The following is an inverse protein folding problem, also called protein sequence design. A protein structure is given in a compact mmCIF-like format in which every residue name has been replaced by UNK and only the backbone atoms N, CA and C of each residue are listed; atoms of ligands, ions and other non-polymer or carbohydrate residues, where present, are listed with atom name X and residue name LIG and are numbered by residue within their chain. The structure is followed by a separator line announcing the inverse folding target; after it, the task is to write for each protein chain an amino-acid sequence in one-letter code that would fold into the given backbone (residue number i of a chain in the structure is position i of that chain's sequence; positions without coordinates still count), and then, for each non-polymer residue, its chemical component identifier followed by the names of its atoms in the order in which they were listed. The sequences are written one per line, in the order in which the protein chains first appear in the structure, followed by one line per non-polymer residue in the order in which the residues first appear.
data_IF_539556591973
#
_entry.id   IF_539556591973
#
_cell.length_a   1.000
_cell.length_b   1.000
_cell.length_c   1.000
_cell.angle_alpha   90.00
_cell.angle_beta   90.00
_cell.angle_gamma   90.00
#
_symmetry.space_group_name_H-M   'P 1'
#
loop_
_entity.id
_entity.type
_entity.pdbx_description
1 polymer ?
#
# COMPACT_ATOMS: atom_id res chain seq x y z
N UNK A 1 -6.43 -3.99 -5.43
CA UNK A 1 -7.52 -3.17 -5.97
C UNK A 1 -7.38 -3.51 -7.60
N UNK A 2 -9.15 -3.90 -7.79
CA UNK A 2 -8.95 -4.30 -9.20
C UNK A 2 -9.53 -2.81 -9.87
N UNK A 3 -8.90 -2.92 -11.18
CA UNK A 3 -9.34 -1.48 -11.69
C UNK A 3 -11.30 -0.71 -12.38
N UNK A 4 -11.74 -2.38 -12.17
CA UNK A 4 -13.57 -2.03 -12.80
C UNK A 4 -13.99 -2.13 -12.04
N UNK A 5 -13.62 -1.88 -10.56
CA UNK A 5 -14.58 -1.45 -8.70
C UNK A 5 -14.30 0.09 -8.69
N UNK A 6 -13.85 1.03 -9.30
CA UNK A 6 -13.56 1.95 -9.41
C UNK A 6 -14.77 2.68 -9.78
N UNK A 7 -16.24 2.33 -10.22
CA UNK A 7 -17.27 2.87 -10.56
C UNK A 7 -18.63 2.27 -9.68
N UNK A 8 -18.39 1.29 -8.89
CA UNK A 8 -19.42 0.47 -8.06
C UNK A 8 -18.93 0.82 -6.98
N UNK A 9 -20.13 1.72 -6.14
CA UNK A 9 -20.15 1.57 -4.89
C UNK A 9 -20.46 0.65 -4.42
N UNK A 10 -19.31 0.26 -3.90
CA UNK A 10 -19.98 -0.80 -2.94
C UNK A 10 -20.38 -0.10 -1.26
N UNK A 11 -21.11 -0.28 -0.69
CA UNK A 11 -22.10 0.66 0.39
C UNK A 11 -21.09 0.68 1.18
N UNK A 12 -20.10 -0.21 1.66
CA UNK A 12 -19.22 -0.52 2.41
C UNK A 12 -18.13 0.31 2.29
N UNK A 13 -17.43 0.66 1.16
CA UNK A 13 -15.86 1.50 1.49
C UNK A 13 -15.83 2.80 0.56
N UNK A 14 -16.49 4.07 1.31
CA UNK A 14 -15.65 5.06 0.55
C UNK A 14 -15.02 5.46 -0.07
N UNK A 15 -13.74 4.59 0.26
CA UNK A 15 -12.26 5.28 -0.13
C UNK A 15 -11.41 4.00 -0.76
N UNK A 16 -11.26 4.25 -1.92
CA UNK A 16 -10.46 3.48 -2.38
C UNK A 16 -8.76 3.57 -1.84
N UNK A 17 -8.28 2.85 -1.19
CA UNK A 17 -7.21 2.75 -1.05
C UNK A 17 -5.69 2.16 -2.11
N UNK A 18 -4.69 2.83 -2.00
CA UNK A 18 -3.94 1.85 -3.14
C UNK A 18 -2.42 2.30 -1.78
N UNK A 19 -1.55 1.08 -2.19
CA UNK A 19 -0.61 1.27 -0.80
C UNK A 19 0.83 1.01 -1.78
N UNK A 20 2.17 1.63 -0.50
CA UNK A 20 3.33 0.98 -1.45
C UNK A 20 4.28 0.91 -0.31
N UNK A 21 4.80 0.30 -0.17
CA UNK A 21 6.14 -0.40 0.56
C UNK A 21 7.48 0.15 0.31
N UNK A 22 8.29 0.86 1.35
CA UNK A 22 9.31 1.64 0.47
C UNK A 22 10.42 0.87 1.55
N UNK A 23 11.56 0.61 1.15
CA UNK A 23 13.06 0.18 2.06
C UNK A 23 14.13 0.87 1.38
N UNK A 24 15.28 0.31 1.67
CA UNK A 24 16.62 0.02 1.02
C UNK A 24 16.33 -1.21 0.42
N UNK A 25 17.11 -1.72 -0.53
CA UNK A 25 17.69 -2.59 -1.09
C UNK A 25 18.51 -4.01 -0.10
N UNK A 26 19.02 -3.37 0.29
CA UNK A 26 20.21 -4.10 1.08
C UNK A 26 19.40 -4.41 2.32
N UNK A 27 18.19 -3.62 2.54
CA UNK A 27 17.32 -4.69 4.34
C UNK A 27 16.76 -5.51 3.53
N UNK A 28 16.13 -5.67 1.64
CA UNK A 28 15.06 -7.01 1.75
C UNK A 28 15.40 -7.88 2.01
N UNK A 29 16.52 -8.66 2.40
CA UNK A 29 16.86 -10.05 2.58
C UNK A 29 16.82 -10.06 3.98
N UNK A 30 17.32 -9.65 4.97
CA UNK A 30 17.13 -9.03 6.65
C UNK A 30 15.84 -9.02 6.65
N UNK A 31 14.73 -7.92 6.28
CA UNK A 31 13.32 -8.20 6.37
C UNK A 31 12.90 -9.54 5.98
N UNK A 32 13.00 -10.25 5.01
CA UNK A 32 12.31 -11.64 4.27
C UNK A 32 12.62 -12.39 5.57
N UNK A 33 13.75 -12.30 5.65
CA UNK A 33 14.33 -13.34 6.88
C UNK A 33 13.23 -13.50 8.10
N UNK A 34 13.37 -12.35 8.78
CA UNK A 34 12.99 -12.13 9.72
C UNK A 34 11.24 -12.19 10.02
N UNK A 35 10.97 -12.13 8.90
CA UNK A 35 9.00 -12.46 8.63
C UNK A 35 9.13 -14.32 8.39
N UNK A 36 10.02 -14.77 8.13
CA UNK A 36 10.22 -16.51 7.72
C UNK A 36 10.35 -16.66 9.35
N UNK A 37 11.07 -15.97 10.33
CA UNK A 37 11.55 -16.61 11.46
C UNK A 37 10.09 -16.51 12.22
N UNK A 38 9.10 -15.20 11.82
CA UNK A 38 7.61 -15.05 12.53
C UNK A 38 6.83 -16.15 12.18
N UNK A 39 6.83 -16.96 10.94
CA UNK A 39 6.19 -17.78 10.23
C UNK A 39 6.24 -18.69 10.79
N UNK A 40 7.25 -19.44 11.26
CA UNK A 40 8.30 -20.45 11.40
C UNK A 40 7.63 -20.62 13.17
N UNK A 41 7.65 -19.50 14.16
CA UNK A 41 7.39 -19.49 15.36
C UNK A 41 5.97 -19.67 15.49
N UNK A 42 4.85 -19.06 14.60
CA UNK A 42 3.75 -19.29 14.60
C UNK A 42 2.90 -20.09 13.92
N UNK A 43 3.81 -20.88 13.27
CA UNK A 43 3.38 -22.08 12.12
C UNK A 43 2.43 -21.38 11.27
N UNK A 44 2.56 -20.05 10.72
CA UNK A 44 1.95 -19.32 9.59
C UNK A 44 2.41 -19.23 8.36
N UNK A 45 1.89 -20.75 7.51
CA UNK A 45 2.71 -20.96 6.72
C UNK A 45 2.29 -20.11 5.43
N UNK A 46 0.62 -19.46 5.59
CA UNK A 46 -0.07 -19.04 4.56
C UNK A 46 0.29 -17.72 4.22
N UNK A 47 -0.36 -16.94 3.06
CA UNK A 47 0.10 -15.82 2.94
C UNK A 47 -0.13 -14.79 3.47
N UNK A 48 0.41 -13.94 3.76
CA UNK A 48 0.36 -12.82 4.72
C UNK A 48 -0.98 -11.84 4.15
N UNK A 49 -2.36 -11.78 4.57
CA UNK A 49 -3.15 -10.43 3.77
C UNK A 49 -4.00 -10.26 4.93
N UNK A 50 -4.99 -8.66 5.12
CA UNK A 50 -5.15 -8.43 5.59
C UNK A 50 -6.76 -8.77 5.90
N UNK A 51 -7.80 -9.87 5.07
CA UNK A 51 -8.54 -10.73 5.01
C UNK A 51 -8.68 -11.89 5.83
N UNK A 52 -7.03 -12.37 6.28
CA UNK A 52 -6.71 -13.50 6.95
C UNK A 52 -6.72 -13.37 8.44
N UNK A 53 -6.66 -11.76 8.80
CA UNK A 53 -6.63 -11.66 10.30
C UNK A 53 -7.87 -12.48 10.84
N UNK A 54 -7.19 -13.07 11.80
CA UNK A 54 -8.34 -13.77 12.88
C UNK A 54 -7.34 -14.20 14.39
N UNK A 55 -9.03 -14.48 14.48
CA UNK A 55 -8.34 -14.37 16.50
C UNK A 55 -7.23 -15.72 16.59
N UNK A 56 -6.88 -17.22 15.76
CA UNK A 56 -5.79 -17.98 16.07
C UNK A 56 -4.80 -17.43 15.30
N UNK A 57 -4.29 -16.42 14.68
CA UNK A 57 -3.49 -16.00 14.49
C UNK A 57 -3.03 -14.21 14.49
N UNK A 58 -3.71 -13.43 15.71
CA UNK A 58 -3.59 -12.57 16.03
C UNK A 58 -2.42 -11.78 16.19
N UNK A 59 -1.81 -12.97 17.35
CA UNK A 59 -0.05 -12.92 17.93
C UNK A 59 0.52 -12.56 16.30
N UNK A 60 0.69 -13.52 15.76
CA UNK A 60 1.50 -13.42 14.70
C UNK A 60 1.14 -12.00 13.78
N UNK A 61 -0.07 -11.41 13.68
CA UNK A 61 -0.47 -9.99 12.92
C UNK A 61 0.50 -9.47 13.48
N UNK A 62 0.17 -9.09 14.98
CA UNK A 62 0.43 -7.86 15.64
C UNK A 62 2.37 -7.74 16.06
N UNK A 63 2.70 -9.39 15.69
CA UNK A 63 4.30 -9.11 15.86
C UNK A 63 4.91 -8.90 14.76
N UNK A 64 4.31 -8.94 13.06
CA UNK A 64 4.50 -8.42 11.76
C UNK A 64 4.10 -6.78 11.75
N UNK A 65 3.41 -6.23 12.66
CA UNK A 65 3.56 -4.24 13.22
C UNK A 65 4.08 -4.26 13.93
N UNK A 66 5.11 -5.06 14.75
CA UNK A 66 6.51 -4.88 15.46
C UNK A 66 7.23 -4.76 14.96
N UNK A 67 7.75 -5.57 14.01
CA UNK A 67 8.78 -5.70 12.71
C UNK A 67 9.00 -4.78 12.16
N UNK A 68 8.04 -4.30 11.70
CA UNK A 68 7.68 -2.83 10.77
C UNK A 68 7.74 -1.73 10.98
N UNK A 69 7.37 -1.80 12.25
CA UNK A 69 7.85 -0.26 13.12
C UNK A 69 8.87 -0.52 13.86
N UNK A 70 9.98 -1.75 14.10
CA UNK A 70 11.28 -2.07 14.95
C UNK A 70 12.23 -1.33 13.47
N UNK A 71 11.97 -1.24 12.35
CA UNK A 71 13.14 -0.39 10.75
C UNK A 71 12.75 0.94 11.19
N UNK A 72 12.07 1.54 11.92
CA UNK A 72 11.96 3.26 11.68
C UNK A 72 11.68 3.56 9.89
N UNK A 73 12.32 4.44 10.10
CA UNK A 73 12.01 5.05 8.42
C UNK A 73 13.01 4.17 7.76
N UNK A 74 13.82 3.35 7.79
CA UNK A 74 14.16 2.11 6.78
C UNK A 74 13.09 1.51 6.54
N UNK A 75 11.57 1.53 6.81
CA UNK A 75 11.00 0.60 6.43
C UNK A 75 9.76 1.37 6.29
N UNK A 76 9.13 2.13 5.37
CA UNK A 76 8.12 3.18 5.06
C UNK A 76 6.99 2.61 4.49
N UNK A 77 5.66 3.27 5.18
CA UNK A 77 4.58 2.95 4.69
C UNK A 77 3.72 4.23 3.88
N UNK A 78 3.65 4.00 2.79
CA UNK A 78 2.42 5.48 1.95
C UNK A 78 1.32 4.96 1.17
N UNK A 79 0.19 5.53 1.63
CA UNK A 79 -1.16 4.78 0.70
C UNK A 79 -1.73 6.36 0.70
N UNK A 80 -2.52 6.09 -0.63
CA UNK A 80 -3.33 7.40 -0.73
C UNK A 80 -4.79 6.94 -0.60
N UNK A 81 -5.90 7.59 -0.26
CA UNK A 81 -7.05 7.32 0.04
C UNK A 81 -7.98 8.33 -1.24
N UNK A 82 -8.73 7.45 -2.28
CA UNK A 82 -9.25 8.51 -3.15
C UNK A 82 -11.46 8.29 -3.26
N UNK A 83 -11.48 9.78 -2.76
CA UNK A 83 -12.74 9.39 -2.48
C UNK A 83 -13.66 8.89 -3.55
N UNK A 84 -14.51 7.89 -3.61
CA UNK A 84 -15.22 7.12 -4.89
C UNK A 84 -16.33 8.07 -5.24
N UNK A 85 -16.64 9.01 -4.40
CA UNK A 85 -18.05 9.91 -4.62
C UNK A 85 -17.34 11.05 -5.46
N UNK A 86 -16.26 11.56 -5.60
CA UNK A 86 -15.71 11.98 -6.41
C UNK A 86 -14.59 12.02 -7.46
N UNK A 87 -14.70 10.76 -7.74
CA UNK A 87 -14.20 10.24 -9.30
C UNK A 87 -15.24 10.15 -10.21
N UNK A 88 -15.13 11.52 -11.28
CA UNK A 88 -15.52 11.11 -12.05
C UNK A 88 -14.43 10.45 -13.86
N UNK A 89 -15.05 10.05 -14.34
CA UNK A 89 -14.08 8.80 -15.14
C UNK A 89 -14.38 8.86 -16.97
N UNK A 90 -14.63 10.34 -16.54
CA UNK A 90 -14.96 11.12 -18.09
C UNK A 90 -13.53 12.16 -18.24
N UNK A 91 -12.76 12.25 -16.70
CA UNK A 91 -11.30 13.10 -17.02
C UNK A 91 -10.38 11.55 -17.24
N UNK A 92 -10.64 10.55 -17.38
CA UNK A 92 -9.85 9.78 -17.67
C UNK A 92 -10.43 8.84 -18.58
N UNK A 93 -10.71 9.63 -19.78
CA UNK A 93 -11.34 8.96 -20.97
C UNK A 93 -12.25 7.78 -21.24
N UNK A 94 -12.92 8.06 -19.68
CA UNK A 94 -13.67 6.43 -19.54
C UNK A 94 -13.03 5.07 -19.18
N UNK A 95 -12.21 5.52 -18.93
CA UNK A 95 -10.79 4.26 -18.49
C UNK A 95 -10.74 4.09 -16.93
N UNK A 96 -11.43 3.20 -16.35
CA UNK A 96 -11.48 2.94 -15.33
C UNK A 96 -9.73 2.69 -14.95
N UNK A 97 -8.93 1.61 -15.69
CA UNK A 97 -7.71 0.95 -15.51
C UNK A 97 -6.70 2.46 -15.90
N UNK A 98 -6.95 3.04 -16.61
CA UNK A 98 -6.05 4.54 -17.22
C UNK A 98 -6.18 5.79 -15.69
N UNK A 99 -7.52 5.61 -14.79
CA UNK A 99 -7.72 6.58 -13.75
C UNK A 99 -7.01 5.51 -12.75
N UNK A 100 -6.64 4.11 -12.39
CA UNK A 100 -5.81 3.59 -11.49
C UNK A 100 -4.65 4.05 -11.29
N UNK A 101 -3.71 4.02 -12.94
CA UNK A 101 -2.78 4.31 -12.86
C UNK A 101 -2.20 5.32 -12.46
N UNK A 102 -2.98 6.76 -12.99
CA UNK A 102 -2.55 8.19 -12.58
C UNK A 102 -2.95 8.22 -11.25
N UNK A 103 -3.02 7.18 -10.09
CA UNK A 103 -3.46 7.29 -8.70
C UNK A 103 -2.20 6.42 -8.51
N UNK A 104 -1.63 5.42 -9.14
CA UNK A 104 -0.42 4.74 -8.65
C UNK A 104 1.05 5.92 -9.20
N UNK A 105 1.01 6.52 -10.08
CA UNK A 105 1.75 7.73 -10.53
C UNK A 105 1.97 8.84 -9.16
N UNK A 106 0.39 9.31 -8.85
CA UNK A 106 0.14 10.19 -7.35
C UNK A 106 0.95 9.52 -6.01
N UNK A 107 0.80 7.92 -6.14
CA UNK A 107 1.49 7.22 -4.96
C UNK A 107 3.02 7.37 -4.91
N UNK A 108 3.30 7.42 -6.14
CA UNK A 108 5.30 6.91 -6.50
C UNK A 108 5.67 8.14 -6.23
N UNK A 109 5.44 9.37 -7.47
CA UNK A 109 6.28 10.65 -7.56
C UNK A 109 7.09 11.23 -6.60
N UNK A 110 5.68 11.25 -5.12
CA UNK A 110 6.45 12.54 -4.43
C UNK A 110 7.34 11.58 -3.13
N UNK A 111 7.76 10.69 -3.11
CA UNK A 111 8.44 9.67 -2.72
C UNK A 111 9.64 8.66 -3.45
N UNK A 112 9.97 9.36 -4.66
CA UNK A 112 10.66 9.18 -5.14
C UNK A 112 11.93 10.57 -5.40
N UNK A 113 13.11 9.97 -4.25
CA UNK A 113 14.02 10.99 -3.55
C UNK A 113 15.05 11.24 -4.70
N UNK A 114 15.88 12.70 -4.87
CA UNK A 114 16.61 12.77 -5.83
C UNK A 114 18.17 11.74 -5.58
N UNK A 115 19.35 11.37 -6.62
CA UNK A 115 20.11 10.97 -6.23
C UNK A 115 19.79 9.11 -6.22
N UNK A 116 18.95 8.64 -6.16
CA UNK A 116 18.74 7.14 -5.93
C UNK A 116 18.17 6.55 -7.17
N UNK A 117 18.32 4.83 -6.75
CA UNK A 117 18.13 4.42 -7.96
C UNK A 117 16.53 3.41 -7.42
N UNK A 118 15.55 2.86 -8.02
CA UNK A 118 14.45 2.52 -7.51
C UNK A 118 14.00 1.46 -8.87
N UNK A 119 13.49 0.19 -7.63
CA UNK A 119 13.39 -0.83 -8.24
C UNK A 119 11.52 -0.81 -7.78
N UNK A 120 10.67 -1.08 -8.37
CA UNK A 120 9.19 -0.81 -7.99
C UNK A 120 8.89 -1.84 -8.42
N UNK A 121 8.07 -2.77 -7.79
CA UNK A 121 7.83 -4.13 -7.66
C UNK A 121 5.59 -3.96 -7.44
N UNK A 122 4.78 -4.37 -8.55
CA UNK A 122 3.75 -4.16 -8.13
C UNK A 122 2.80 -5.31 -8.04
N UNK A 123 2.00 -5.79 -7.63
CA UNK A 123 1.04 -6.80 -7.35
C UNK A 123 0.33 -6.94 -8.61
N UNK A 124 -0.01 -8.50 -9.17
CA UNK A 124 -0.16 -8.78 -10.49
C UNK A 124 -1.68 -8.08 -10.70
N UNK A 125 -2.04 -7.85 -11.91
CA UNK A 125 -3.42 -7.51 -12.19
C UNK A 125 -3.56 -7.96 -13.81
N UNK A 126 -4.52 -8.37 -13.71
CA UNK A 126 -5.19 -8.52 -15.46
C UNK A 126 -5.60 -7.47 -15.81
N UNK A 127 -4.28 -6.84 -16.61
CA UNK A 127 -4.68 -5.53 -17.49
C UNK A 127 -5.47 -5.62 -18.20
N UNK A 128 -5.98 -4.63 -19.17
CA UNK A 128 -7.28 -4.68 -20.22
C UNK A 128 -5.45 -4.26 -21.12
N UNK A 129 -4.82 -3.41 -21.16
CA UNK A 129 -3.64 -2.94 -21.33
C UNK A 129 -2.12 -3.25 -21.29
N UNK A 130 -1.39 -4.08 -21.69
CA UNK A 130 -0.16 -4.43 -20.82
C UNK A 130 0.63 -3.84 -20.87
N UNK A 131 0.58 -2.31 -21.70
CA UNK A 131 1.68 -1.29 -21.88
C UNK A 131 1.28 -0.46 -20.53
N UNK A 132 0.65 -0.48 -19.35
CA UNK A 132 0.12 0.30 -18.43
C UNK A 132 1.20 0.40 -17.21
N UNK A 133 1.96 -0.57 -17.16
CA UNK A 133 2.87 -0.90 -15.98
C UNK A 133 4.40 0.04 -16.84
N UNK A 134 4.78 -0.61 -18.00
CA UNK A 134 5.49 0.24 -18.75
C UNK A 134 5.77 2.01 -19.05
N UNK A 135 4.45 2.29 -18.82
CA UNK A 135 4.18 3.60 -19.15
C UNK A 135 4.12 4.59 -17.80
N UNK A 136 3.90 3.96 -16.68
CA UNK A 136 3.89 4.27 -15.32
C UNK A 136 5.26 4.91 -15.19
N UNK A 137 6.55 3.19 -15.34
CA UNK A 137 7.89 3.58 -15.00
C UNK A 137 8.55 4.81 -15.87
N UNK A 138 7.95 5.06 -17.33
CA UNK A 138 8.71 5.91 -17.86
C UNK A 138 8.02 7.64 -17.62
N UNK A 139 6.57 7.32 -16.97
CA UNK A 139 6.18 9.08 -16.26
C UNK A 139 7.18 9.28 -14.97
N UNK A 140 7.16 7.81 -14.28
CA UNK A 140 8.33 8.37 -13.32
C UNK A 140 9.53 8.73 -13.48
N UNK A 141 10.06 8.01 -14.58
CA UNK A 141 11.77 8.94 -14.96
C UNK A 141 11.42 9.87 -15.46
N UNK A 142 10.83 10.40 -16.29
CA UNK A 142 10.68 11.92 -16.73
C UNK A 142 10.34 12.79 -15.68
N UNK A 143 9.33 12.43 -14.82
CA UNK A 143 9.03 13.44 -13.55
C UNK A 143 10.49 13.59 -12.78
N UNK A 144 11.00 12.64 -12.19
CA UNK A 144 12.35 12.40 -11.25
C UNK A 144 13.67 12.69 -12.19
N UNK A 145 14.00 13.64 -12.68
CA UNK A 145 15.11 13.87 -13.59
C UNK A 145 16.46 13.69 -12.93
N UNK A 146 17.22 13.42 -11.64
CA UNK A 146 17.87 13.03 -10.46
C UNK A 146 18.01 11.76 -9.83
N UNK A 147 16.76 11.03 -10.30
CA UNK A 147 16.42 10.01 -9.87
C UNK A 147 16.63 8.77 -11.32
N UNK A 148 16.63 7.44 -10.75
CA UNK A 148 16.38 6.35 -12.10
C UNK A 148 15.60 5.47 -11.69
N UNK A 149 14.61 4.96 -12.32
CA UNK A 149 13.99 4.08 -12.52
C UNK A 149 14.62 2.73 -13.03
N UNK A 150 15.05 2.26 -12.95
CA UNK A 150 15.79 0.87 -13.45
C UNK A 150 14.80 0.00 -13.67
N UNK A 151 13.92 -0.57 -12.91
CA UNK A 151 13.20 -1.56 -13.08
C UNK A 151 10.89 -1.36 -12.95
N UNK A 152 10.17 -1.36 -13.56
CA UNK A 152 8.92 -1.67 -13.21
C UNK A 152 8.10 -3.28 -12.87
N UNK A 153 8.06 -3.88 -12.14
CA UNK A 153 7.69 -5.57 -12.62
C UNK A 153 5.90 -5.83 -11.94
N UNK A 154 5.89 -6.69 -12.14
CA UNK A 154 4.55 -6.90 -12.08
C UNK A 154 4.86 -8.71 -11.56
N UNK A 155 4.17 -9.09 -10.42
CA UNK A 155 4.77 -10.49 -9.42
C UNK A 155 3.77 -10.76 -9.00
N UNK A 156 3.81 -11.66 -8.76
CA UNK A 156 2.27 -12.42 -8.01
C UNK A 156 2.44 -12.32 -6.49
N UNK A 157 1.71 -11.43 -5.41
CA UNK A 157 1.85 -11.27 -4.34
C UNK A 157 1.90 -12.90 -3.56
N UNK A 158 1.39 -13.85 -3.63
CA UNK A 158 1.66 -14.89 -2.95
C UNK A 158 3.23 -15.59 -3.02
N UNK A 159 3.80 -14.78 -3.57
CA UNK A 159 5.08 -15.29 -3.74
C UNK A 159 6.37 -14.26 -2.87
N UNK A 160 5.48 -12.58 -3.10
CA UNK A 160 6.55 -11.51 -2.43
C UNK A 160 5.52 -11.13 -1.13
N UNK A 161 6.45 -11.53 0.09
CA UNK A 161 6.01 -11.39 1.27
C UNK A 161 6.05 -10.01 1.72
N UNK A 162 6.92 -8.66 0.91
CA UNK A 162 7.21 -7.27 0.91
C UNK A 162 5.62 -7.02 0.41
N UNK A 163 5.29 -7.69 -0.47
CA UNK A 163 3.97 -7.14 -1.11
C UNK A 163 2.65 -7.39 0.21
N UNK A 164 3.03 -8.79 0.69
CA UNK A 164 1.90 -9.33 1.56
C UNK A 164 2.06 -8.13 2.73
N UNK A 165 3.25 -7.83 3.07
CA UNK A 165 3.18 -6.82 4.18
C UNK A 165 2.59 -5.68 4.22
N UNK A 166 2.46 -5.29 2.67
CA UNK A 166 2.02 -4.22 2.49
C UNK A 166 0.63 -4.18 2.40
N UNK A 167 0.06 -5.43 2.06
CA UNK A 167 -1.90 -5.68 1.77
C UNK A 167 -1.72 -5.55 3.42
N UNK A 168 -1.33 -5.94 3.89
CA UNK A 168 -1.25 -5.87 5.69
C UNK A 168 -1.54 -4.41 6.21
N UNK A 169 -0.83 -4.10 6.03
CA UNK A 169 -0.67 -1.96 6.73
C UNK A 169 -1.89 -1.38 5.73
N UNK A 170 -2.03 -1.95 4.38
CA UNK A 170 -3.25 -0.95 3.49
C UNK A 170 -4.60 -1.63 4.12
N UNK A 171 -4.34 -2.83 4.47
CA UNK A 171 -6.03 -3.04 5.09
C UNK A 171 -6.04 -2.73 6.10
N UNK A 172 -4.58 -2.38 7.78
CA UNK A 172 -5.24 -1.58 9.01
C UNK A 172 -5.49 -0.22 8.42
N UNK A 173 -5.38 0.09 7.57
CA UNK A 173 -5.24 2.17 7.30
C UNK A 173 -6.72 1.91 6.89
N UNK A 174 -7.14 1.07 5.47
CA UNK A 174 -8.09 1.45 4.60
C UNK A 174 -9.94 0.96 5.69
N UNK A 175 -9.25 -0.02 7.24
CA UNK A 175 -10.13 -0.52 7.78
C UNK A 175 -10.69 0.92 9.01
N UNK A 176 -9.35 1.65 9.06
CA UNK A 176 -10.22 3.14 9.91
C UNK A 176 -10.42 4.26 9.23
N UNK A 177 -9.70 4.27 7.83
CA UNK A 177 -10.47 5.46 7.11
C UNK A 177 -11.52 5.04 6.32
N UNK A 178 -12.25 3.99 6.61
CA UNK A 178 -13.66 3.66 5.79
C UNK A 178 -14.41 3.29 6.48
N UNK A 179 -13.98 3.57 8.50
CA UNK A 179 -14.84 3.15 9.18
C UNK A 179 -15.35 1.76 9.49
N UNK A 180 -14.68 0.99 9.12
CA UNK A 180 -15.16 -1.22 8.97
C UNK A 180 -14.82 -2.18 9.69
N UNK A 181 -13.80 -1.23 10.78
CA UNK A 181 -13.29 -1.95 11.98
C UNK A 181 -13.96 -2.20 13.06
N UNK A 182 -14.03 -3.22 13.54
CA UNK A 182 -15.21 -3.62 14.46
C UNK A 182 -14.21 -4.10 16.05
N UNK A 183 -14.59 -3.22 17.10
CA UNK A 183 -13.95 -3.46 18.57
C UNK A 183 -13.80 -4.55 19.05
N UNK A 184 -13.01 -5.06 19.22
CA UNK A 184 -12.89 -6.47 20.28
C UNK A 184 -12.20 -7.53 18.97
N UNK A 185 -12.14 -7.18 17.64
CA UNK A 185 -11.35 -8.25 17.03
C UNK A 185 -10.37 -8.38 16.63
N UNK A 186 -9.25 -9.40 16.24
CA UNK A 186 -8.46 -9.50 16.36
C UNK A 186 -7.80 -8.29 15.33
N UNK A 187 -8.79 -8.02 14.28
CA UNK A 187 -8.49 -6.51 13.16
C UNK A 187 -7.93 -5.56 14.14
N UNK A 188 -9.23 -5.38 14.87
CA UNK A 188 -8.47 -4.32 15.79
C UNK A 188 -7.40 -4.45 16.66
N UNK A 189 -7.14 -5.43 17.04
CA UNK A 189 -5.90 -5.82 18.13
C UNK A 189 -4.79 -5.25 17.20
N UNK A 190 -4.80 -5.47 15.70
CA UNK A 190 -3.73 -5.37 15.11
C UNK A 190 -3.47 -3.58 14.85
N UNK A 191 -4.86 -3.17 14.46
CA UNK A 191 -4.59 -1.23 14.21
C UNK A 191 -4.57 -0.85 15.70
N UNK A 192 -4.64 -1.46 16.49
CA UNK A 192 -4.48 -0.36 17.87
C UNK A 192 -3.21 -1.06 18.25
N UNK A 193 -2.36 -2.48 18.02
CA UNK A 193 -0.97 -2.15 18.08
C UNK A 193 -0.19 -1.13 17.22
N UNK A 194 -0.82 -1.01 16.07
CA UNK A 194 0.14 -0.23 15.00
C UNK A 194 -0.10 1.71 15.28
N UNK A 195 -1.11 1.99 16.06
CA UNK A 195 -1.19 3.19 16.46
C UNK A 195 -0.70 3.52 17.68
N UNK A 196 -0.77 2.50 18.79
CA UNK A 196 0.24 2.43 19.94
C UNK A 196 1.45 2.71 19.52
N UNK A 197 2.51 2.31 18.82
CA UNK A 197 3.57 2.03 18.02
C UNK A 197 3.98 3.68 17.30
N UNK A 198 2.91 4.10 16.57
CA UNK A 198 3.16 5.15 15.70
C UNK A 198 2.53 6.83 16.77
N UNK A 199 2.20 6.48 18.44
CA UNK A 199 1.77 7.27 19.26
C UNK A 199 0.80 8.20 18.72
N UNK A 200 -0.44 7.78 17.69
CA UNK A 200 -1.39 8.39 17.08
C UNK A 200 -3.09 7.44 16.76
N UNK A 201 -3.29 7.94 16.33
CA UNK A 201 -4.72 7.17 15.51
C UNK A 201 -4.56 7.03 13.91
N UNK A 202 -5.03 6.07 13.17
CA UNK A 202 -4.59 6.31 12.32
C UNK A 202 -5.66 7.21 11.07
N UNK A 203 -5.15 8.06 10.40
CA UNK A 203 -5.46 9.49 10.29
C UNK A 203 -5.24 9.78 8.82
N UNK A 204 -5.41 10.59 7.99
CA UNK A 204 -4.53 11.54 6.85
C UNK A 204 -3.76 12.20 7.34
N UNK A 205 -2.65 11.59 7.15
CA UNK A 205 -1.25 12.64 7.44
C UNK A 205 -1.03 14.20 6.61
N UNK A 206 -0.23 14.85 7.19
CA UNK A 206 0.91 15.57 6.84
C UNK A 206 1.77 15.46 5.38
N UNK A 207 2.19 16.04 4.70
CA UNK A 207 2.63 15.24 3.40
C UNK A 207 4.48 14.99 3.61
N UNK A 208 5.06 15.39 5.04
CA UNK A 208 6.27 15.38 5.79
C UNK A 208 6.27 13.91 6.25
N UNK A 209 5.20 13.19 6.72
CA UNK A 209 5.36 11.95 7.59
C UNK A 209 5.86 10.96 6.67
N UNK A 210 6.85 10.41 7.37
CA UNK A 210 8.00 9.56 6.35
C UNK A 210 7.46 7.80 6.66
N UNK A 211 7.47 7.67 8.13
CA UNK A 211 7.29 6.01 8.49
C UNK A 211 6.02 5.48 7.81
N UNK A 212 4.35 6.45 8.26
CA UNK A 212 3.49 5.76 7.95
C UNK A 212 2.49 6.75 7.52
N UNK A 213 2.46 6.99 5.97
CA UNK A 213 1.47 7.99 5.67
C UNK A 213 0.33 7.69 4.54
N UNK A 214 -0.77 8.48 5.27
CA UNK A 214 -2.00 8.66 4.51
C UNK A 214 -2.41 9.67 3.67
N UNK A 215 -1.94 9.61 2.44
CA UNK A 215 -2.67 10.92 1.96
C UNK A 215 -4.04 10.72 1.16
N UNK A 216 -4.64 11.93 1.47
CA UNK A 216 -6.13 11.70 1.09
C UNK A 216 -5.97 12.74 0.03
N UNK A 217 -6.58 12.45 -1.48
CA UNK A 217 -6.29 12.86 -2.00
C UNK A 217 -7.71 14.10 -2.73
N UNK A 218 -7.80 15.17 -2.90
CA UNK A 218 -8.26 16.16 -2.82
C UNK A 218 -9.04 15.92 -4.78
N UNK A 219 -9.65 15.48 -5.32
CA UNK A 219 -9.82 15.90 -6.94
C UNK A 219 -10.44 16.93 -7.19
N UNK A 220 -10.59 17.83 -6.61
CA UNK A 220 -11.50 19.01 -7.08
C UNK A 220 -10.37 19.84 -7.98
N UNK A 221 -10.41 20.08 -9.05
CA UNK A 221 -9.43 20.77 -10.61
C UNK A 221 -9.39 20.06 -11.12
N UNK A 222 -10.18 19.19 -11.57
CA UNK A 222 -9.58 18.73 -13.05
C UNK A 222 -8.43 17.54 -13.09
N UNK A 223 -8.38 16.92 -12.69
CA UNK A 223 -7.04 15.28 -12.87
C UNK A 223 -8.00 14.47 -13.81
#
# INVERSE_FOLDING_TARGET
ANPDVLPSASPRSRYLMIGSLWLPVELRHEIKSRVGALRQRHQAWGEIKWSKVSPNRRDFYVELIDLFVSYGDNLRFRCIAVDRTQLNLALHDNDGELGFYKFYYQLLHHWILDFNEYRIFCDVKSNRDPKRLPVLGRCLSRANLTSSIVSTQSLPSHEVVLIQLCDLLLGAASSRINDTLRDGTAKSAVVQRLEAALGRTLAPTHKTEEKFNIFKIRLQGGW
#
